data_IF_386892113937
#
_entry.id   IF_386892113937
#
_cell.length_a   1.000
_cell.length_b   1.000
_cell.length_c   1.000
_cell.angle_alpha   90.00
_cell.angle_beta   90.00
_cell.angle_gamma   90.00
#
_symmetry.space_group_name_H-M   'P 1'
#
loop_
_entity.id
_entity.type
_entity.pdbx_description
1 polymer ?
#
# COMPACT_ATOMS: atom_id res chain seq x y z
N UNK A 1 -27.59 -22.91 -7.06
CA UNK A 1 -26.32 -22.64 -6.58
C UNK A 1 -25.48 -21.71 -7.22
N UNK A 2 -25.47 -20.26 -6.81
CA UNK A 2 -25.54 -18.96 -7.38
C UNK A 2 -23.69 -18.54 -6.43
N UNK A 3 -22.72 -18.79 -7.46
CA UNK A 3 -21.57 -17.94 -7.24
C UNK A 3 -21.33 -17.14 -7.41
N UNK A 4 -21.04 -16.43 -6.36
CA UNK A 4 -20.85 -14.58 -6.31
C UNK A 4 -19.10 -14.04 -6.18
N UNK A 5 -18.82 -14.37 -8.02
CA UNK A 5 -17.09 -13.91 -7.91
C UNK A 5 -16.99 -12.61 -7.64
N UNK A 6 -16.19 -12.59 -6.43
CA UNK A 6 -15.51 -10.69 -6.32
C UNK A 6 -14.76 -10.31 -7.12
N UNK A 7 -14.35 -8.64 -6.71
CA UNK A 7 -13.92 -8.42 -8.40
C UNK A 7 -13.01 -8.25 -7.84
N UNK A 8 -11.80 -9.06 -8.61
CA UNK A 8 -10.56 -9.11 -8.16
C UNK A 8 -9.48 -7.86 -8.68
N UNK A 9 -9.68 -6.88 -7.57
CA UNK A 9 -8.65 -6.02 -7.65
C UNK A 9 -7.10 -5.92 -8.58
N UNK A 10 -6.87 -5.50 -9.47
CA UNK A 10 -5.94 -5.74 -9.85
C UNK A 10 -5.09 -4.36 -9.39
N UNK A 11 -3.91 -5.64 -8.20
CA UNK A 11 -2.78 -4.61 -7.96
C UNK A 11 -2.02 -4.07 -8.32
N UNK A 12 -1.49 -2.51 -8.31
CA UNK A 12 -0.83 -2.10 -9.68
C UNK A 12 0.28 -2.87 -9.66
N UNK A 13 0.88 -3.09 -10.79
CA UNK A 13 2.04 -3.79 -11.14
C UNK A 13 3.47 -3.20 -10.73
N UNK A 14 3.51 -2.05 -10.59
CA UNK A 14 4.98 -1.05 -10.13
C UNK A 14 4.81 -0.89 -8.85
N UNK A 15 5.00 -2.05 -7.94
CA UNK A 15 5.58 -1.39 -6.88
C UNK A 15 7.06 -2.43 -6.67
N UNK A 16 8.00 -1.36 -6.39
CA UNK A 16 9.47 -2.12 -6.02
C UNK A 16 9.63 -3.21 -5.57
N UNK A 17 10.08 -4.47 -6.13
CA UNK A 17 10.21 -6.05 -5.74
C UNK A 17 11.20 -5.64 -4.60
N UNK A 18 11.60 -4.74 -3.85
CA UNK A 18 12.55 -4.79 -3.22
C UNK A 18 11.66 -4.79 -1.79
N UNK A 19 12.04 -5.83 -0.71
CA UNK A 19 11.72 -5.81 0.20
C UNK A 19 11.94 -4.71 1.31
N UNK A 20 11.41 -3.34 1.42
CA UNK A 20 11.89 -2.31 2.52
C UNK A 20 12.06 -2.70 3.81
N UNK A 21 12.93 -2.43 4.89
CA UNK A 21 13.08 -2.81 6.35
C UNK A 21 11.74 -1.85 6.90
N UNK A 22 10.72 -2.31 6.31
CA UNK A 22 9.39 -1.20 7.44
C UNK A 22 8.47 -2.45 6.72
N UNK A 23 7.74 -2.55 7.84
CA UNK A 23 6.05 -2.90 7.72
C UNK A 23 5.03 -2.36 7.25
N UNK A 24 4.42 -2.35 6.49
CA UNK A 24 2.93 -1.39 6.48
C UNK A 24 1.59 -2.23 7.11
N UNK A 25 1.14 -1.44 7.99
CA UNK A 25 -0.01 -2.04 8.95
C UNK A 25 -1.27 -1.29 9.05
N UNK A 26 -2.29 -1.89 8.13
CA UNK A 26 -3.43 -1.16 8.48
C UNK A 26 -3.85 -1.17 9.78
N UNK A 27 -4.38 -0.08 10.98
CA UNK A 27 -4.59 -0.08 12.06
C UNK A 27 -5.74 0.46 11.98
N UNK A 28 -6.24 0.54 13.36
CA UNK A 28 -7.79 1.07 13.75
C UNK A 28 -8.15 2.40 13.04
N UNK A 29 -8.98 2.89 12.59
CA UNK A 29 -9.57 4.30 12.30
C UNK A 29 -9.28 4.47 10.59
N UNK A 30 -8.85 3.71 9.98
CA UNK A 30 -7.90 3.65 8.81
C UNK A 30 -6.41 3.96 8.58
N UNK A 31 -6.28 4.36 9.71
CA UNK A 31 -4.84 5.07 9.93
C UNK A 31 -3.67 3.76 9.80
N UNK A 32 -2.81 4.28 8.67
CA UNK A 32 -1.64 3.33 8.24
C UNK A 32 -0.22 3.54 9.32
N UNK A 33 -0.14 2.04 9.98
CA UNK A 33 1.01 2.38 10.97
C UNK A 33 2.30 1.54 10.12
N UNK A 34 3.71 2.17 10.32
CA UNK A 34 4.81 1.71 10.30
C UNK A 34 5.98 1.29 10.86
N UNK A 35 6.04 0.07 10.53
CA UNK A 35 6.85 -0.54 12.00
C UNK A 35 8.57 -0.82 11.20
N UNK A 36 9.53 -0.19 11.65
CA UNK A 36 10.62 -0.45 11.22
C UNK A 36 11.32 -1.56 11.75
N UNK A 37 11.62 -2.13 10.41
CA UNK A 37 12.77 -4.01 10.70
C UNK A 37 14.08 -3.20 11.17
N UNK A 38 14.50 -2.62 10.11
CA UNK A 38 16.07 -1.75 10.12
C UNK A 38 16.15 -0.40 10.14
N UNK A 39 17.20 0.30 10.33
CA UNK A 39 17.28 1.56 9.83
C UNK A 39 17.48 1.83 8.43
N UNK A 40 16.47 3.28 8.04
CA UNK A 40 16.14 3.20 6.69
C UNK A 40 17.22 4.02 5.70
N UNK A 41 17.87 3.71 4.49
CA UNK A 41 18.80 4.50 3.93
C UNK A 41 17.72 5.34 3.40
N UNK A 42 18.74 6.17 2.51
CA UNK A 42 18.03 7.41 1.63
C UNK A 42 17.00 6.77 0.78
N UNK A 43 17.84 5.80 0.30
CA UNK A 43 17.22 5.07 -1.19
C UNK A 43 15.91 4.38 -0.87
N UNK A 44 15.72 3.74 0.46
CA UNK A 44 14.60 3.19 1.06
C UNK A 44 13.46 4.05 1.77
N UNK A 45 14.25 5.26 1.70
CA UNK A 45 13.01 6.25 2.26
C UNK A 45 12.05 6.93 0.82
N UNK A 46 13.09 6.61 -0.60
CA UNK A 46 12.84 6.96 -1.93
C UNK A 46 11.56 6.05 -2.08
N UNK A 47 12.14 4.86 -2.06
CA UNK A 47 11.30 3.70 -2.57
C UNK A 47 9.75 3.69 -0.86
N UNK A 48 10.14 3.82 0.12
CA UNK A 48 8.85 4.34 0.64
C UNK A 48 7.74 5.27 0.54
N UNK A 49 8.39 6.61 0.07
CA UNK A 49 7.35 7.49 -0.73
C UNK A 49 7.12 7.52 -1.58
N UNK A 50 7.36 6.60 -2.73
CA UNK A 50 6.66 6.21 -4.17
C UNK A 50 5.39 5.25 -3.85
N UNK A 51 5.37 4.56 -2.92
CA UNK A 51 4.79 3.13 -2.12
C UNK A 51 3.51 3.98 -1.20
N UNK A 52 4.03 5.01 -0.61
CA UNK A 52 2.72 5.39 0.32
C UNK A 52 1.98 6.51 -1.14
N UNK A 53 2.51 7.14 -1.64
CA UNK A 53 2.08 7.83 -2.64
C UNK A 53 1.00 7.31 -3.78
N UNK A 54 1.72 6.16 -4.25
CA UNK A 54 0.55 5.42 -4.78
C UNK A 54 -0.40 4.60 -4.21
N UNK A 55 -0.29 4.47 -3.16
CA UNK A 55 -1.59 3.95 -1.82
C UNK A 55 -2.56 5.26 -1.39
N UNK A 56 -2.20 6.16 -1.53
CA UNK A 56 -2.77 7.32 -1.25
C UNK A 56 -3.45 7.64 -3.02
N UNK A 57 -3.04 7.30 -3.73
CA UNK A 57 -3.97 7.91 -5.03
C UNK A 57 -5.11 6.53 -4.98
N UNK A 58 -4.80 5.41 -4.85
CA UNK A 58 -5.80 4.45 -4.89
C UNK A 58 -7.03 4.33 -3.51
N UNK A 59 -6.50 5.45 -2.78
CA UNK A 59 -7.94 5.49 -1.58
C UNK A 59 -8.22 6.71 -1.87
N UNK A 60 -7.76 7.86 -2.78
CA UNK A 60 -8.80 8.88 -3.21
C UNK A 60 -9.80 8.36 -4.35
N UNK A 61 -8.92 7.40 -5.24
CA UNK A 61 -9.85 7.00 -6.81
C UNK A 61 -10.78 5.69 -5.75
N UNK A 62 -10.94 5.37 -4.80
CA UNK A 62 -11.85 4.73 -4.24
C UNK A 62 -13.13 5.77 -3.61
N UNK A 63 -12.18 6.97 -2.81
CA UNK A 63 -13.34 7.82 -2.12
C UNK A 63 -14.21 8.45 -2.99
N UNK A 64 -13.27 8.62 -4.48
CA UNK A 64 -14.21 9.90 -5.34
C UNK A 64 -15.68 8.54 -6.21
N UNK A 65 -15.02 7.18 -6.30
CA UNK A 65 -15.90 6.33 -6.79
C UNK A 65 -17.04 5.66 -5.64
N UNK A 66 -17.26 6.27 -4.63
CA UNK A 66 -18.30 6.11 -3.81
C UNK A 66 -19.91 7.55 -3.83
#
# INVERSE_FOLDING_TARGET
MTTITAPAITAPTDVPTRPLPVELVDGPGGRLYLLPLAPLTPDDCEALSALLAARAAAVRRRNESL
#
